data_IF_039300063129
#
_entry.id   IF_039300063129
#
_cell.length_a   1.000
_cell.length_b   1.000
_cell.length_c   1.000
_cell.angle_alpha   90.00
_cell.angle_beta   90.00
_cell.angle_gamma   90.00
#
_symmetry.space_group_name_H-M   'P 1'
#
loop_
_entity.id
_entity.type
_entity.pdbx_description
1 polymer ?
#
# COMPACT_ATOMS: atom_id res chain seq x y z
N UNK A 1 14.21 -6.79 19.56
CA UNK A 1 13.95 -5.27 19.61
C UNK A 1 12.00 -5.21 18.23
N UNK A 2 11.45 -5.20 18.43
CA UNK A 2 9.83 -5.60 17.84
C UNK A 2 9.62 -4.19 16.23
N UNK A 3 10.45 -4.28 15.67
CA UNK A 3 9.98 -3.85 14.43
C UNK A 3 9.05 -4.31 13.96
N UNK A 4 7.79 -3.21 14.55
CA UNK A 4 6.59 -2.96 13.84
C UNK A 4 6.49 -2.36 13.07
N UNK A 5 6.70 -2.45 11.64
CA UNK A 5 6.30 -1.98 10.44
C UNK A 5 4.65 -2.44 10.15
N UNK A 6 4.34 -1.33 10.44
CA UNK A 6 2.97 -1.17 10.38
C UNK A 6 2.90 -1.18 8.66
N UNK A 7 1.47 -1.73 8.46
CA UNK A 7 1.34 -2.12 6.73
C UNK A 7 0.76 -0.45 6.38
N UNK A 8 1.19 -0.06 5.61
CA UNK A 8 0.54 1.13 4.48
C UNK A 8 -0.12 0.02 3.34
N UNK A 9 -0.89 0.02 3.62
CA UNK A 9 -2.36 -0.24 2.23
C UNK A 9 -3.34 0.68 2.59
N UNK A 10 -2.63 1.52 1.66
CA UNK A 10 -3.81 1.78 0.34
C UNK A 10 -4.79 3.13 0.84
N UNK A 11 -4.45 4.35 0.95
CA UNK A 11 -5.60 5.54 0.60
C UNK A 11 -5.25 6.85 0.87
N UNK A 12 -4.90 7.82 -0.41
CA UNK A 12 -4.67 9.21 0.18
C UNK A 12 -4.20 10.04 -1.67
N UNK A 13 -5.04 10.30 -2.33
CA UNK A 13 -4.74 11.31 -3.73
C UNK A 13 -5.09 12.94 -2.84
N UNK A 14 -4.05 13.78 -2.91
CA UNK A 14 -4.18 14.84 -3.20
C UNK A 14 -2.77 15.28 -4.28
N UNK A 15 -3.04 16.11 -5.56
CA UNK A 15 -2.09 16.51 -6.31
C UNK A 15 -1.51 17.88 -6.24
N UNK A 16 0.06 18.09 -6.42
CA UNK A 16 0.34 19.73 -7.51
C UNK A 16 1.56 18.87 -7.83
N UNK A 17 1.58 20.17 -8.94
CA UNK A 17 3.17 19.77 -9.57
C UNK A 17 4.49 20.56 -9.32
N UNK A 18 5.59 20.11 -10.01
CA UNK A 18 6.42 20.57 -10.85
C UNK A 18 7.87 20.20 -10.84
N UNK A 19 8.67 20.09 -11.88
CA UNK A 19 9.79 19.73 -12.68
C UNK A 19 11.11 19.66 -12.22
N UNK A 20 12.26 18.51 -12.17
CA UNK A 20 12.49 18.72 -13.54
C UNK A 20 13.43 17.50 -13.27
N UNK A 21 13.71 17.07 -14.56
CA UNK A 21 15.06 16.51 -15.46
C UNK A 21 16.03 15.83 -14.45
N UNK A 22 16.52 14.30 -14.97
CA UNK A 22 18.12 14.27 -15.00
C UNK A 22 17.98 13.33 -15.97
N UNK A 23 19.25 13.61 -17.20
CA UNK A 23 19.43 12.92 -18.16
C UNK A 23 20.60 12.29 -17.62
N UNK A 24 20.65 11.12 -18.73
CA UNK A 24 21.92 10.03 -19.33
C UNK A 24 21.78 9.09 -20.12
N UNK A 25 22.36 8.28 -20.91
CA UNK A 25 22.96 8.53 -21.93
C UNK A 25 22.62 7.31 -23.06
N UNK A 26 22.79 7.30 -24.66
CA UNK A 26 21.89 6.51 -25.68
C UNK A 26 23.04 5.16 -25.39
N UNK A 27 22.74 4.04 -25.58
CA UNK A 27 22.24 3.11 -27.16
C UNK A 27 21.75 2.36 -26.63
N UNK A 28 21.19 1.55 -27.75
CA UNK A 28 20.75 0.00 -28.08
C UNK A 28 19.45 -0.66 -27.97
N UNK A 29 18.74 0.65 -28.32
CA UNK A 29 17.08 0.24 -28.63
C UNK A 29 16.57 -1.68 -28.81
N UNK A 30 15.42 -1.57 -27.91
CA UNK A 30 14.38 -3.01 -28.16
C UNK A 30 14.81 -4.09 -27.37
N UNK A 31 16.05 -4.68 -26.86
CA UNK A 31 16.54 -5.58 -25.58
C UNK A 31 16.83 -5.21 -24.54
N UNK A 32 17.09 -3.54 -24.18
CA UNK A 32 17.19 -3.30 -23.22
C UNK A 32 15.87 -2.59 -22.54
N UNK A 33 14.88 -2.20 -22.83
CA UNK A 33 14.02 -1.07 -22.80
C UNK A 33 12.69 -1.93 -22.03
N UNK A 34 12.87 -3.50 -21.87
CA UNK A 34 11.56 -3.89 -20.95
C UNK A 34 12.01 -4.29 -19.77
N UNK A 35 11.90 -3.56 -18.48
CA UNK A 35 12.90 -4.29 -17.27
C UNK A 35 11.83 -5.24 -16.82
N UNK A 36 11.08 -5.73 -17.23
CA UNK A 36 10.45 -6.78 -16.31
C UNK A 36 10.90 -8.11 -17.49
N UNK A 37 11.13 -8.24 -18.67
CA UNK A 37 11.34 -9.35 -19.20
C UNK A 37 12.94 -9.87 -18.67
N UNK A 38 12.61 -11.40 -18.12
CA UNK A 38 13.96 -11.95 -17.77
C UNK A 38 13.95 -13.34 -18.02
N UNK A 39 14.14 -14.01 -18.55
CA UNK A 39 15.21 -15.37 -18.99
C UNK A 39 15.21 -16.65 -17.68
N UNK A 40 14.14 -16.83 -17.89
CA UNK A 40 14.20 -17.41 -16.30
C UNK A 40 14.09 -18.78 -17.09
N UNK A 41 15.12 -19.67 -15.88
CA UNK A 41 14.59 -21.49 -17.16
C UNK A 41 13.45 -22.19 -16.12
N UNK A 42 12.69 -22.13 -15.59
CA UNK A 42 11.45 -22.80 -14.51
C UNK A 42 10.48 -21.98 -14.72
N UNK A 43 10.64 -21.02 -16.50
CA UNK A 43 8.99 -20.32 -16.23
C UNK A 43 7.87 -21.13 -16.14
N UNK A 44 6.89 -21.21 -15.33
CA UNK A 44 5.52 -21.72 -14.96
C UNK A 44 4.68 -21.12 -15.94
N UNK A 45 4.36 -22.37 -17.29
CA UNK A 45 3.37 -21.38 -18.05
C UNK A 45 2.12 -20.75 -18.09
N UNK A 46 1.84 -20.12 -18.60
CA UNK A 46 0.68 -18.93 -17.96
C UNK A 46 -0.47 -19.97 -18.65
N UNK A 47 -1.43 -19.65 -17.85
CA UNK A 47 -2.87 -20.13 -17.76
C UNK A 47 -3.26 -19.29 -18.90
N UNK A 48 -4.29 -19.97 -20.10
CA UNK A 48 -4.77 -18.97 -21.42
C UNK A 48 -4.99 -17.72 -20.76
N UNK A 49 -4.43 -16.80 -21.47
CA UNK A 49 -4.89 -15.20 -20.93
C UNK A 49 -6.82 -14.85 -20.91
N UNK A 50 -7.60 -14.70 -19.88
CA UNK A 50 -8.57 -14.05 -20.32
C UNK A 50 -8.37 -12.98 -20.98
N UNK A 51 -9.34 -12.80 -22.16
CA UNK A 51 -9.36 -11.25 -22.73
C UNK A 51 -9.22 -10.27 -21.62
N UNK A 52 -8.46 -9.60 -21.83
CA UNK A 52 -8.19 -8.15 -20.90
C UNK A 52 -9.04 -7.42 -21.06
N UNK A 53 -9.97 -6.85 -20.80
CA UNK A 53 -10.80 -5.97 -20.97
C UNK A 53 -10.26 -4.54 -20.35
N UNK A 54 -9.81 -3.63 -21.02
CA UNK A 54 -9.13 -2.18 -20.60
C UNK A 54 -9.22 -1.18 -21.38
N UNK A 55 -9.31 0.51 -20.98
CA UNK A 55 -8.69 1.77 -21.64
C UNK A 55 -7.53 1.42 -21.84
N UNK A 56 -7.31 1.99 -22.92
CA UNK A 56 -5.80 2.06 -23.24
C UNK A 56 -5.09 3.15 -22.64
N UNK A 57 -5.95 4.23 -21.92
CA UNK A 57 -5.34 4.88 -20.46
C UNK A 57 -4.55 4.46 -19.63
N UNK A 58 -5.94 3.36 -18.30
CA UNK A 58 -5.50 2.36 -17.57
C UNK A 58 -4.41 1.45 -17.99
N UNK A 59 -4.36 0.73 -18.95
CA UNK A 59 -2.95 0.12 -19.63
C UNK A 59 -1.88 0.63 -19.35
N UNK A 60 -1.52 1.91 -19.65
CA UNK A 60 -0.47 2.93 -19.87
C UNK A 60 -0.14 3.21 -18.55
N UNK A 61 -1.23 3.22 -17.76
CA UNK A 61 -0.69 3.39 -16.36
C UNK A 61 -0.83 2.30 -15.42
N UNK A 62 -1.27 0.97 -15.39
CA UNK A 62 -0.23 -0.14 -15.41
C UNK A 62 0.91 -0.25 -15.43
N UNK A 63 1.05 -0.13 -17.12
CA UNK A 63 2.51 -0.87 -17.60
C UNK A 63 3.37 0.09 -17.00
N UNK A 64 3.25 1.41 -16.65
CA UNK A 64 4.17 2.43 -15.92
C UNK A 64 4.81 1.91 -14.67
N UNK A 65 3.66 1.46 -13.99
CA UNK A 65 4.11 1.09 -12.38
C UNK A 65 4.45 -0.08 -12.06
N UNK A 66 4.31 -1.16 -13.30
CA UNK A 66 4.52 -2.45 -13.52
C UNK A 66 6.45 -2.18 -13.79
N UNK A 67 6.59 -1.28 -14.96
CA UNK A 67 8.27 -1.35 -15.35
C UNK A 67 9.05 -0.65 -14.04
N UNK A 68 8.26 0.36 -13.28
CA UNK A 68 8.93 1.21 -12.07
C UNK A 68 9.23 -0.36 -11.30
N UNK A 69 8.28 -0.82 -10.60
CA UNK A 69 8.80 -1.86 -10.11
C UNK A 69 9.62 -2.96 -10.07
N UNK A 70 9.47 -3.46 -11.47
CA UNK A 70 10.60 -4.13 -12.42
C UNK A 70 12.15 -3.61 -12.82
N UNK A 71 12.26 -2.37 -12.47
CA UNK A 71 13.31 -1.26 -12.33
C UNK A 71 14.03 -1.54 -10.83
N UNK A 72 13.00 -1.00 -9.78
CA UNK A 72 13.63 -1.33 -8.65
C UNK A 72 14.06 -2.49 -8.14
N UNK A 73 13.35 -3.85 -8.61
CA UNK A 73 13.82 -5.21 -8.21
C UNK A 73 14.94 -5.78 -8.99
N UNK A 74 15.17 -5.19 -10.40
CA UNK A 74 16.36 -5.09 -10.98
C UNK A 74 17.50 -4.93 -10.73
N UNK A 75 17.41 -3.42 -9.55
CA UNK A 75 18.39 -2.95 -8.77
C UNK A 75 18.80 -3.67 -7.25
N UNK A 76 18.10 -4.34 -6.81
CA UNK A 76 18.30 -5.07 -5.92
C UNK A 76 19.61 -6.13 -5.89
N UNK A 77 20.25 -5.69 -4.97
CA UNK A 77 21.56 -6.69 -5.23
C UNK A 77 21.13 -8.23 -4.30
N UNK A 78 20.34 -8.41 -2.91
CA UNK A 78 19.50 -9.05 -2.43
C UNK A 78 19.21 -9.95 -2.98
N UNK A 79 19.22 -11.62 -3.36
CA UNK A 79 18.61 -12.19 -3.51
C UNK A 79 18.12 -12.06 -5.12
N UNK A 80 18.89 -11.89 -6.04
CA UNK A 80 18.39 -11.40 -7.34
C UNK A 80 18.13 -12.59 -8.01
N UNK A 81 18.08 -14.04 -7.94
CA UNK A 81 17.49 -15.00 -8.30
C UNK A 81 16.02 -14.95 -8.19
N UNK A 82 15.14 -14.46 -6.69
CA UNK A 82 14.14 -14.55 -6.37
C UNK A 82 13.24 -13.25 -7.29
N UNK A 83 14.31 -12.13 -6.75
CA UNK A 83 13.81 -10.85 -7.37
C UNK A 83 13.75 -10.70 -9.64
N UNK A 84 14.70 -11.78 -10.28
CA UNK A 84 14.01 -12.53 -11.16
C UNK A 84 12.89 -13.01 -12.04
N UNK A 85 12.83 -14.13 -10.47
CA UNK A 85 11.62 -14.66 -11.09
C UNK A 85 10.16 -14.08 -10.69
N UNK A 86 10.06 -12.82 -9.83
CA UNK A 86 9.23 -11.86 -9.35
C UNK A 86 9.19 -11.18 -10.66
N UNK A 87 9.99 -10.55 -11.37
CA UNK A 87 10.18 -9.85 -12.29
C UNK A 87 9.30 -10.10 -13.28
N UNK A 88 9.98 -12.02 -13.89
CA UNK A 88 9.28 -12.58 -14.69
C UNK A 88 7.77 -12.88 -14.74
N UNK A 89 7.46 -13.03 -13.50
CA UNK A 89 5.90 -13.33 -13.05
C UNK A 89 5.19 -12.02 -13.56
N UNK A 90 5.93 -10.90 -13.19
CA UNK A 90 5.04 -9.14 -13.39
C UNK A 90 5.04 -9.11 -15.39
N UNK A 91 6.32 -9.71 -15.94
CA UNK A 91 5.72 -9.80 -17.34
C UNK A 91 4.86 -10.77 -17.91
N UNK A 92 4.70 -11.74 -17.23
CA UNK A 92 3.59 -12.81 -17.80
C UNK A 92 2.50 -12.61 -17.63
N UNK A 93 2.26 -12.13 -16.45
CA UNK A 93 0.91 -11.69 -15.75
C UNK A 93 0.31 -10.67 -15.86
N UNK A 94 1.15 -9.51 -16.31
CA UNK A 94 0.19 -8.14 -16.53
C UNK A 94 1.02 -7.39 -18.25
N UNK A 95 2.44 -7.36 -18.18
CA UNK A 95 3.01 -7.10 -19.40
C UNK A 95 2.43 -7.72 -20.73
N UNK A 96 2.49 -8.49 -20.82
CA UNK A 96 2.79 -9.00 -22.31
C UNK A 96 1.48 -9.68 -22.20
N UNK A 97 0.55 -9.69 -21.89
CA UNK A 97 -1.09 -9.59 -22.09
C UNK A 97 -1.89 -8.16 -22.23
N UNK A 98 -1.16 -7.08 -21.57
CA UNK A 98 -1.58 -5.96 -21.89
C UNK A 98 -1.01 -5.42 -22.92
N UNK A 99 0.01 -5.18 -23.79
CA UNK A 99 0.62 -5.30 -24.88
C UNK A 99 0.07 -6.03 -26.27
N UNK A 100 -0.51 -7.62 -25.48
CA UNK A 100 -1.03 -7.91 -26.73
C UNK A 100 -2.15 -7.29 -27.50
N UNK A 101 -2.89 -7.07 -26.19
CA UNK A 101 -4.91 -6.11 -26.44
C UNK A 101 -4.22 -4.65 -26.86
N UNK A 102 -2.90 -4.10 -26.55
CA UNK A 102 -2.99 -2.54 -26.69
C UNK A 102 -1.30 -2.25 -27.04
N UNK A 103 -1.12 -2.82 -28.22
CA UNK A 103 0.34 -2.88 -28.56
C UNK A 103 0.76 -1.41 -28.88
N UNK A 104 0.15 -0.44 -28.81
CA UNK A 104 0.54 1.10 -28.86
C UNK A 104 0.84 1.29 -27.80
N UNK A 105 1.01 0.56 -26.79
CA UNK A 105 1.04 1.12 -24.88
C UNK A 105 2.79 0.45 -25.14
N UNK A 106 3.21 -0.29 -25.78
CA UNK A 106 4.77 -0.99 -25.70
C UNK A 106 5.02 0.20 -26.10
N UNK A 107 4.90 0.93 -27.41
CA UNK A 107 5.68 2.06 -27.71
C UNK A 107 5.69 3.17 -26.97
N UNK A 108 4.64 3.20 -26.20
CA UNK A 108 4.18 4.77 -25.50
C UNK A 108 5.11 4.53 -24.19
N UNK A 109 5.11 3.84 -23.68
CA UNK A 109 5.69 3.48 -21.93
C UNK A 109 6.75 3.88 -22.08
N UNK A 110 7.63 3.99 -22.91
CA UNK A 110 9.07 4.33 -23.25
C UNK A 110 9.06 5.81 -23.17
N UNK A 111 8.76 6.60 -22.79
CA UNK A 111 8.43 8.16 -23.00
C UNK A 111 8.06 8.25 -21.26
N UNK A 112 8.90 9.83 -21.12
CA UNK A 112 8.82 10.19 -19.45
C UNK A 112 7.16 10.73 -19.44
N UNK A 113 6.86 10.14 -17.95
CA UNK A 113 5.36 10.91 -17.65
C UNK A 113 5.35 11.82 -16.33
N UNK A 114 4.01 12.91 -16.69
CA UNK A 114 3.73 13.34 -15.22
C UNK A 114 2.56 12.68 -15.29
N UNK A 115 2.34 11.86 -13.74
CA UNK A 115 1.39 11.12 -13.66
C UNK A 115 0.29 12.24 -13.30
N UNK A 116 -0.77 12.41 -13.78
CA UNK A 116 -1.96 12.67 -14.00
C UNK A 116 -3.06 11.59 -13.28
N UNK A 117 -3.23 11.87 -11.99
CA UNK A 117 -4.36 11.21 -11.46
C UNK A 117 -5.48 10.52 -11.61
N UNK A 118 -5.31 9.59 -12.20
CA UNK A 118 -5.90 8.54 -12.92
C UNK A 118 -7.42 8.18 -12.17
N UNK A 119 -8.64 8.93 -12.08
CA UNK A 119 -10.06 8.18 -11.98
C UNK A 119 -10.16 7.01 -12.82
N UNK A 120 -10.06 5.94 -12.72
CA UNK A 120 -10.71 4.74 -13.15
C UNK A 120 -12.43 4.44 -12.73
N UNK A 121 -13.23 3.96 -13.46
CA UNK A 121 -14.07 3.50 -14.00
C UNK A 121 -14.74 2.08 -14.55
N UNK A 122 -16.23 1.46 -14.24
CA UNK A 122 -16.13 0.12 -15.04
C UNK A 122 -16.16 0.85 -16.25
N UNK A 123 -16.07 1.55 -16.92
CA UNK A 123 -15.70 2.13 -19.03
C UNK A 123 -14.45 1.50 -18.95
N UNK A 124 -13.49 2.31 -17.82
CA UNK A 124 -12.17 1.54 -18.08
C UNK A 124 -11.59 0.28 -17.82
N UNK A 125 -12.14 -0.60 -17.14
CA UNK A 125 -11.74 -1.89 -16.85
C UNK A 125 -13.05 -2.60 -16.81
N UNK A 126 -12.77 -3.87 -17.24
CA UNK A 126 -14.17 -5.00 -17.33
C UNK A 126 -13.78 -5.65 -16.05
N UNK A 127 -15.09 -5.80 -14.84
CA UNK A 127 -14.57 -6.55 -13.84
C UNK A 127 -13.64 -8.00 -13.47
N UNK A 128 -14.18 -8.47 -14.60
CA UNK A 128 -13.45 -9.80 -14.50
C UNK A 128 -11.66 -9.44 -14.53
N UNK A 129 -11.43 -8.64 -15.57
CA UNK A 129 -9.90 -8.25 -15.48
C UNK A 129 -9.35 -7.36 -14.64
N UNK A 130 -10.26 -6.91 -13.56
CA UNK A 130 -9.70 -6.39 -12.40
C UNK A 130 -9.76 -7.55 -11.24
N UNK A 131 -10.58 -8.17 -11.46
CA UNK A 131 -10.58 -9.00 -10.26
C UNK A 131 -8.76 -9.89 -10.38
N UNK A 132 -8.96 -10.31 -11.99
CA UNK A 132 -7.57 -11.08 -12.00
C UNK A 132 -6.53 -9.83 -11.55
N UNK A 133 -6.12 -8.92 -11.86
CA UNK A 133 -5.50 -8.18 -11.60
C UNK A 133 -5.30 -8.01 -10.13
N UNK A 134 -6.34 -7.35 -9.08
CA UNK A 134 -6.27 -7.50 -7.44
C UNK A 134 -5.76 -9.20 -7.22
N UNK A 135 -5.53 -10.17 -7.68
CA UNK A 135 -5.70 -11.39 -7.35
C UNK A 135 -3.64 -11.53 -7.59
N UNK A 136 -3.73 -11.13 -8.98
CA UNK A 136 -1.99 -11.10 -9.20
C UNK A 136 -0.94 -10.04 -8.23
N UNK A 137 -1.74 -9.14 -8.57
CA UNK A 137 -1.11 -8.20 -7.10
C UNK A 137 -0.74 -8.16 -6.08
N UNK A 138 -1.95 -8.63 -5.30
CA UNK A 138 -2.11 -9.42 -4.32
C UNK A 138 -0.96 -10.23 -3.80
N UNK A 139 -0.90 -11.44 -4.59
CA UNK A 139 -0.02 -12.64 -4.68
C UNK A 139 1.68 -11.82 -4.80
N UNK A 140 1.93 -10.77 -5.87
CA UNK A 140 3.38 -10.26 -5.93
C UNK A 140 3.29 -9.43 -4.88
N UNK A 141 3.00 -8.72 -4.40
CA UNK A 141 3.13 -7.76 -3.13
C UNK A 141 3.64 -8.96 -2.14
N UNK A 142 3.11 -9.92 -1.37
CA UNK A 142 3.24 -10.63 -0.83
C UNK A 142 4.73 -11.22 -0.64
N UNK A 143 5.31 -12.05 -2.36
CA UNK A 143 6.54 -12.44 -2.43
C UNK A 143 7.36 -11.39 -2.18
N UNK A 144 7.20 -9.99 -2.91
CA UNK A 144 7.97 -9.05 -2.73
C UNK A 144 8.15 -8.79 -0.66
N UNK A 145 7.00 -8.72 -0.34
CA UNK A 145 7.32 -8.53 1.30
C UNK A 145 8.08 -9.61 1.73
N UNK A 146 8.00 -10.80 1.51
CA UNK A 146 8.60 -11.79 2.28
C UNK A 146 10.67 -11.67 1.88
N UNK A 147 10.36 -11.31 0.51
CA UNK A 147 11.85 -11.20 0.03
C UNK A 147 12.44 -10.24 1.45
N UNK A 148 11.88 -8.78 1.27
CA UNK A 148 11.87 -8.05 2.07
C UNK A 148 12.28 -8.22 3.38
N UNK A 149 11.84 -9.12 3.86
CA UNK A 149 11.90 -9.68 5.29
C UNK A 149 13.19 -10.93 5.00
N UNK A 150 13.57 -11.15 4.32
CA UNK A 150 14.16 -12.30 4.03
C UNK A 150 15.62 -11.64 3.94
N UNK A 151 15.77 -10.41 3.68
CA UNK A 151 16.71 -9.39 3.49
C UNK A 151 17.13 -8.94 4.58
N UNK A 152 16.26 -8.34 5.00
CA UNK A 152 16.36 -8.01 6.32
C UNK A 152 16.93 -9.06 7.47
N UNK A 153 16.06 -9.70 7.59
CA UNK A 153 17.35 -11.19 8.37
C UNK A 153 18.36 -11.60 7.94
N UNK A 154 19.18 -11.24 7.13
CA UNK A 154 20.18 -11.88 6.41
C UNK A 154 21.31 -10.79 6.43
N UNK A 155 20.82 -9.33 6.74
CA UNK A 155 21.58 -8.00 6.67
C UNK A 155 22.55 -7.86 7.69
N UNK A 156 23.81 -7.84 8.32
CA UNK A 156 24.62 -7.81 9.74
C UNK A 156 24.41 -6.46 10.23
N UNK A 157 23.81 -5.33 9.80
CA UNK A 157 23.56 -4.10 10.58
C UNK A 157 21.92 -3.44 9.92
N UNK A 158 21.64 -2.82 10.65
CA UNK A 158 20.39 -2.04 10.96
C UNK A 158 20.17 -0.77 10.01
N UNK A 159 21.40 -0.27 9.75
CA UNK A 159 21.09 0.75 8.49
C UNK A 159 21.33 -0.03 7.34
N UNK A 160 21.52 -1.31 7.30
CA UNK A 160 21.71 -1.40 5.41
C UNK A 160 20.25 -2.79 5.54
N UNK A 161 20.27 -3.07 6.49
CA UNK A 161 18.40 -3.89 6.32
C UNK A 161 17.28 -2.73 6.58
N UNK A 162 18.01 -1.61 6.66
CA UNK A 162 16.47 -0.15 6.01
C UNK A 162 16.61 -0.11 5.07
N UNK A 163 17.53 0.46 4.27
CA UNK A 163 18.02 0.57 3.13
C UNK A 163 17.53 -0.32 1.99
N UNK A 164 18.02 -1.98 2.60
CA UNK A 164 17.68 -3.13 1.87
C UNK A 164 15.62 -3.45 1.95
N UNK A 165 15.11 -2.86 2.97
CA UNK A 165 14.11 -3.33 2.81
C UNK A 165 13.57 -2.19 2.36
N UNK A 166 13.96 -0.39 1.90
CA UNK A 166 12.99 0.74 1.71
C UNK A 166 12.99 0.15 0.35
N UNK A 167 13.86 -0.47 -0.40
CA UNK A 167 13.77 -1.00 -2.37
C UNK A 167 12.73 -1.84 -2.31
N UNK A 168 12.57 -3.02 -1.08
CA UNK A 168 11.27 -3.82 -1.93
C UNK A 168 10.11 -3.13 -1.07
N UNK A 169 9.73 -2.56 -0.41
CA UNK A 169 8.68 -1.38 0.02
C UNK A 169 8.32 -0.62 -1.23
N UNK A 170 9.35 0.21 -2.10
CA UNK A 170 9.05 1.01 -3.08
C UNK A 170 8.71 -0.01 -4.04
N UNK A 171 9.16 -1.28 -4.71
CA UNK A 171 8.15 -1.93 -5.38
C UNK A 171 7.24 -2.45 -5.55
N UNK A 172 6.56 -2.65 -4.17
CA UNK A 172 5.36 -2.68 -3.74
C UNK A 172 4.55 -1.88 -3.69
N UNK A 173 5.22 -0.86 -3.24
CA UNK A 173 4.07 0.64 -3.29
C UNK A 173 3.87 1.35 -5.10
N UNK A 174 4.66 1.16 -5.96
CA UNK A 174 4.61 1.05 -7.30
C UNK A 174 3.41 0.10 -7.64
N UNK A 175 3.33 -1.60 -7.15
CA UNK A 175 2.69 -2.37 -7.61
C UNK A 175 1.26 -2.06 -7.03
N UNK A 176 0.82 -1.27 -5.90
CA UNK A 176 -0.21 -0.86 -4.76
C UNK A 176 -0.86 0.44 -6.08
N UNK A 177 -0.14 1.31 -6.55
CA UNK A 177 0.21 2.11 -7.30
C UNK A 177 -0.70 1.46 -9.05
N UNK A 178 -0.18 0.69 -9.60
CA UNK A 178 -0.63 -0.12 -10.41
C UNK A 178 -2.30 -0.75 -10.50
N UNK A 179 -2.45 -1.48 -9.05
CA UNK A 179 -3.62 -1.62 -8.51
C UNK A 179 -4.83 -1.33 -8.71
N UNK A 180 -4.51 0.72 -8.44
CA UNK A 180 -5.39 1.41 -8.17
C UNK A 180 -6.67 1.48 -8.68
N UNK A 181 -6.46 1.23 -10.60
CA UNK A 181 -7.08 1.28 -11.29
C UNK A 181 -8.65 0.50 -11.40
N UNK A 182 -8.09 -0.89 -10.36
CA UNK A 182 -8.89 -1.83 -10.21
C UNK A 182 -9.84 -1.42 -8.75
N UNK A 183 -8.83 -1.26 -8.15
CA UNK A 183 -9.54 -0.48 -6.63
C UNK A 183 -10.63 0.85 -6.85
N UNK A 184 -10.34 1.66 -7.62
CA UNK A 184 -11.67 3.10 -8.26
C UNK A 184 -12.97 2.59 -9.10
N UNK A 185 -12.23 1.46 -10.27
CA UNK A 185 -13.14 1.22 -10.54
C UNK A 185 -14.24 -0.29 -10.22
N UNK A 186 -13.96 -0.96 -8.78
CA UNK A 186 -14.47 -1.83 -8.34
C UNK A 186 -13.97 -1.47 -6.56
N UNK A 187 -14.09 -1.00 -6.07
CA UNK A 187 -13.68 -1.01 -4.69
C UNK A 187 -14.08 -2.19 -3.98
N UNK A 188 -15.28 -2.77 -3.86
CA UNK A 188 -15.81 -4.29 -3.28
C UNK A 188 -14.67 -5.42 -3.78
N UNK A 189 -13.90 -5.18 -4.87
CA UNK A 189 -13.48 -6.53 -5.44
C UNK A 189 -11.58 -6.80 -4.24
N UNK A 190 -11.02 -5.33 -3.46
CA UNK A 190 -10.69 -5.28 -2.79
C UNK A 190 -11.08 -5.43 -1.10
N UNK A 191 -12.68 -5.05 -0.99
CA UNK A 191 -12.80 -5.60 0.05
C UNK A 191 -13.06 -7.15 0.26
N UNK A 192 -12.90 -7.71 -0.29
CA UNK A 192 -12.94 -9.42 -0.54
C UNK A 192 -11.52 -9.97 -0.48
N UNK A 193 -10.97 -8.98 -0.97
CA UNK A 193 -9.17 -9.65 -0.50
C UNK A 193 -8.62 -9.50 1.16
N UNK A 194 -9.33 -8.35 1.08
CA UNK A 194 -9.01 -7.62 2.95
C UNK A 194 -9.32 -8.54 3.64
N UNK A 195 -10.89 -9.02 3.26
CA UNK A 195 -11.85 -10.05 3.76
C UNK A 195 -11.06 -11.34 3.84
N UNK A 196 -9.74 -11.77 3.05
CA UNK A 196 -9.38 -12.93 3.03
C UNK A 196 -7.88 -13.02 4.02
N UNK A 197 -7.42 -12.04 4.82
CA UNK A 197 -6.28 -11.46 5.38
C UNK A 197 -6.75 -12.40 6.63
N UNK A 198 -6.19 -13.16 7.17
CA UNK A 198 -6.77 -13.97 8.13
C UNK A 198 -6.88 -12.41 9.63
N UNK A 199 -7.53 -12.34 9.76
CA UNK A 199 -7.63 -11.56 11.42
C UNK A 199 -6.13 -12.98 12.29
N UNK A 200 -5.03 -11.86 12.52
CA UNK A 200 -4.08 -12.44 13.54
C UNK A 200 -5.11 -12.59 14.88
N UNK A 201 -4.92 -13.53 15.17
CA UNK A 201 -5.54 -14.11 16.08
C UNK A 201 -5.23 -13.47 17.50
N UNK A 202 -5.65 -13.14 18.56
CA UNK A 202 -5.86 -12.51 19.66
C UNK A 202 -4.62 -13.43 20.28
N UNK A 203 -3.67 -12.82 21.06
CA UNK A 203 -2.70 -13.71 22.01
C UNK A 203 -2.71 -12.79 23.19
N UNK A 204 -2.07 -13.67 24.58
CA UNK A 204 -2.14 -12.65 25.75
C UNK A 204 -1.27 -11.88 25.63
N UNK A 205 -0.30 -11.82 24.66
CA UNK A 205 0.93 -10.79 24.43
C UNK A 205 0.07 -9.45 23.84
N UNK A 206 -0.34 -9.59 23.01
CA UNK A 206 -1.13 -8.79 22.28
C UNK A 206 -1.76 -7.85 22.80
N UNK A 207 -2.87 -8.49 23.51
CA UNK A 207 -3.74 -8.01 24.47
C UNK A 207 -3.41 -7.36 25.60
N UNK A 208 -2.02 -7.80 26.20
CA UNK A 208 -1.20 -7.24 27.25
C UNK A 208 -0.95 -6.09 26.81
N UNK A 209 -0.12 -5.78 25.18
CA UNK A 209 0.31 -4.61 24.61
C UNK A 209 -1.16 -3.81 24.43
N UNK A 210 -2.36 -4.37 23.79
CA UNK A 210 -3.40 -3.08 24.11
C UNK A 210 -3.43 -2.37 25.46
N UNK A 211 -3.54 -3.27 26.02
CA UNK A 211 -3.92 -2.91 27.67
C UNK A 211 -2.37 -2.06 28.16
N UNK A 212 -1.51 -1.95 27.74
CA UNK A 212 -0.71 -1.37 28.20
C UNK A 212 -0.51 0.17 27.53
N UNK A 213 -0.58 0.13 26.27
CA UNK A 213 -0.85 1.63 25.70
C UNK A 213 -1.76 2.32 25.38
N UNK A 214 -3.29 1.73 25.94
CA UNK A 214 -4.10 2.21 25.89
C UNK A 214 -4.74 3.08 27.53
N UNK A 215 -5.14 4.54 27.11
CA UNK A 215 -6.05 5.23 28.34
C UNK A 215 -6.51 4.70 28.49
N UNK A 216 -7.54 4.92 30.37
CA UNK A 216 -8.24 4.55 30.99
C UNK A 216 -9.55 5.01 29.98
N UNK A 217 -10.78 4.24 29.71
CA UNK A 217 -12.21 4.19 28.85
C UNK A 217 -12.97 5.59 29.17
N UNK A 218 -13.06 6.26 28.40
CA UNK A 218 -14.12 7.41 28.58
C UNK A 218 -12.93 8.73 29.19
N UNK A 219 -11.29 8.93 29.38
CA UNK A 219 -10.65 9.90 29.73
C UNK A 219 -10.51 11.21 28.43
N UNK A 220 -10.00 10.07 27.59
CA UNK A 220 -10.07 10.66 25.93
C UNK A 220 -11.27 11.63 25.35
N UNK A 221 -11.37 12.64 24.99
CA UNK A 221 -12.37 13.37 24.24
C UNK A 221 -11.96 13.50 22.97
N UNK A 222 -13.43 13.64 22.40
CA UNK A 222 -13.38 14.12 20.79
C UNK A 222 -13.98 15.38 20.61
N UNK A 223 -12.83 16.50 20.00
CA UNK A 223 -13.25 17.44 19.03
C UNK A 223 -14.71 17.19 18.01
N UNK A 224 -15.43 18.25 18.02
CA UNK A 224 -15.95 17.93 16.73
C UNK A 224 -15.24 18.07 15.26
N UNK A 225 -14.52 18.36 15.01
CA UNK A 225 -13.77 18.29 13.86
C UNK A 225 -13.10 16.86 13.65
N UNK A 226 -12.71 16.28 15.36
CA UNK A 226 -11.63 15.15 14.84
C UNK A 226 -12.94 13.74 14.58
N UNK A 227 -14.10 14.30 15.44
CA UNK A 227 -15.21 12.95 14.90
C UNK A 227 -15.61 12.98 13.85
N UNK A 228 -16.01 14.58 12.89
CA UNK A 228 -16.47 14.38 11.84
C UNK A 228 -15.24 13.82 10.88
N UNK A 229 -14.40 13.76 11.08
CA UNK A 229 -12.80 12.90 10.84
C UNK A 229 -13.04 11.62 10.38
N UNK A 230 -13.08 10.98 12.01
CA UNK A 230 -13.15 9.65 12.22
C UNK A 230 -14.28 8.92 11.69
N UNK A 231 -15.47 10.04 11.52
CA UNK A 231 -16.76 9.53 11.21
C UNK A 231 -16.76 9.46 9.06
N UNK A 232 -16.15 10.06 8.61
CA UNK A 232 -16.10 10.17 7.34
C UNK A 232 -14.77 8.81 7.03
N UNK A 233 -13.66 8.80 7.87
CA UNK A 233 -12.94 7.63 7.59
C UNK A 233 -13.46 6.45 8.07
N UNK A 234 -14.30 5.84 8.63
CA UNK A 234 -15.02 5.07 8.89
C UNK A 234 -15.89 4.46 8.17
N UNK A 235 -16.90 5.20 7.74
CA UNK A 235 -17.60 5.64 6.56
C UNK A 235 -16.84 4.84 5.09
N UNK A 236 -15.56 5.17 4.76
CA UNK A 236 -15.05 4.19 3.96
C UNK A 236 -14.16 3.26 4.00
N UNK A 237 -13.81 3.16 5.43
CA UNK A 237 -13.48 2.04 5.71
C UNK A 237 -14.56 0.68 5.99
N UNK A 238 -15.78 1.54 6.11
CA UNK A 238 -16.74 0.42 6.00
C UNK A 238 -17.59 -0.09 4.66
N UNK A 239 -17.25 0.81 3.63
CA UNK A 239 -17.18 0.80 2.17
C UNK A 239 -16.62 -0.10 1.58
N UNK A 240 -15.31 -0.54 2.62
CA UNK A 240 -14.17 -1.19 2.05
C UNK A 240 -14.20 -2.17 2.42
N UNK A 241 -14.94 -2.70 3.52
CA UNK A 241 -14.37 -3.75 4.14
C UNK A 241 -15.74 -4.69 4.93
N UNK A 242 -15.89 -5.75 4.52
CA UNK A 242 -17.37 -6.39 5.76
C UNK A 242 -17.41 -6.95 6.64
N UNK A 243 -16.26 -6.79 7.29
CA UNK A 243 -15.93 -6.94 8.78
C UNK A 243 -16.02 -6.14 9.66
N UNK A 244 -16.05 -5.98 11.00
CA UNK A 244 -16.62 -5.28 11.89
C UNK A 244 -15.42 -4.83 12.72
N UNK A 245 -15.19 -3.07 12.07
CA UNK A 245 -14.18 -2.74 12.24
C UNK A 245 -14.10 -1.28 13.40
N UNK A 246 -12.82 -0.95 14.05
CA UNK A 246 -12.45 -0.11 14.92
C UNK A 246 -11.84 0.65 14.66
N UNK A 247 -12.38 2.35 15.25
CA UNK A 247 -11.27 3.32 14.87
C UNK A 247 -9.94 3.32 15.50
N UNK A 248 -9.14 3.70 15.14
CA UNK A 248 -7.60 3.41 16.13
C UNK A 248 -7.12 4.92 15.84
N UNK A 249 -6.95 5.33 16.93
CA UNK A 249 -6.00 6.83 17.13
C UNK A 249 -4.27 6.23 17.79
N UNK A 250 -3.55 6.14 17.10
CA UNK A 250 -2.47 6.20 17.79
C UNK A 250 -0.94 6.88 17.21
N UNK A 251 -0.19 6.97 18.72
CA UNK A 251 1.21 7.91 17.62
C UNK A 251 2.27 7.09 16.83
N UNK A 252 2.35 7.60 15.71
CA UNK A 252 3.49 6.76 14.76
C UNK A 252 4.67 7.91 15.17
N UNK A 253 6.20 7.35 14.90
CA UNK A 253 7.38 7.94 15.29
C UNK A 253 7.81 8.11 13.99
N UNK A 254 7.43 7.57 12.81
CA UNK A 254 8.41 8.05 11.27
C UNK A 254 7.15 7.78 10.58
N UNK A 255 6.22 8.58 10.12
CA UNK A 255 5.21 8.05 8.78
C UNK A 255 6.16 8.91 7.35
N UNK A 256 5.28 8.14 6.94
CA UNK A 256 6.51 7.83 5.54
C UNK A 256 5.18 8.29 4.32
N UNK A 257 5.38 8.66 3.41
CA UNK A 257 4.00 8.44 2.65
C UNK A 257 4.98 9.02 1.03
N UNK A 258 4.27 8.25 0.15
CA UNK A 258 4.90 8.12 -1.10
C UNK A 258 3.38 8.49 -1.97
N UNK A 259 3.57 9.49 -3.07
CA UNK A 259 2.42 9.75 -3.91
C UNK A 259 3.08 8.84 -5.16
N UNK A 260 1.85 8.38 -6.69
CA UNK A 260 2.27 8.19 -7.29
C UNK A 260 3.15 8.66 -8.38
N UNK A 261 4.76 8.38 -8.48
CA UNK A 261 5.37 8.89 -9.01
C UNK A 261 6.47 9.95 -8.57
N UNK A 262 6.52 9.96 -7.29
CA UNK A 262 7.45 10.18 -6.01
C UNK A 262 8.90 9.33 -6.28
N UNK A 263 10.11 10.18 -6.26
CA UNK A 263 11.12 9.44 -6.68
C UNK A 263 11.22 8.74 -4.94
N UNK A 264 11.81 9.71 -3.97
CA UNK A 264 11.75 8.80 -2.72
C UNK A 264 10.63 9.16 -1.75
N UNK A 265 10.63 8.62 -0.46
CA UNK A 265 9.54 9.00 0.68
C UNK A 265 9.80 9.81 1.10
N UNK A 266 7.87 10.79 1.15
CA UNK A 266 8.51 12.10 2.01
C UNK A 266 7.89 11.87 3.29
N UNK A 267 9.05 11.92 4.37
CA UNK A 267 8.71 12.09 5.63
C UNK A 267 7.63 13.20 5.89
N UNK A 268 6.49 12.63 7.12
CA UNK A 268 5.51 13.18 7.53
C UNK A 268 5.85 13.73 9.07
N UNK A 269 6.63 13.15 9.45
CA UNK A 269 7.65 13.12 10.67
C UNK A 269 6.64 12.16 11.69
N UNK A 270 6.45 12.21 13.10
CA UNK A 270 6.09 11.52 14.06
C UNK A 270 4.94 12.65 14.11
N UNK A 271 3.62 11.98 14.76
CA UNK A 271 2.35 12.44 15.00
C UNK A 271 0.91 11.49 15.14
N UNK A 272 -0.28 12.10 15.37
CA UNK A 272 -1.34 11.39 15.71
C UNK A 272 -1.78 10.76 14.75
N UNK A 273 -2.24 9.85 14.16
CA UNK A 273 -2.54 8.81 13.17
C UNK A 273 -3.84 8.15 13.17
N UNK A 274 -4.77 8.51 12.03
CA UNK A 274 -5.75 7.43 12.25
C UNK A 274 -5.92 6.08 11.33
N UNK A 275 -6.21 4.95 12.00
CA UNK A 275 -6.52 4.07 11.01
C UNK A 275 -7.70 3.14 11.83
N UNK A 276 -7.96 1.65 11.35
CA UNK A 276 -8.85 0.44 11.63
C UNK A 276 -7.98 -0.70 12.41
N UNK A 277 -8.80 -1.29 12.68
CA UNK A 277 -8.74 -2.91 13.22
C UNK A 277 -10.04 -3.72 13.02
N UNK A 278 -9.99 -4.89 12.55
CA UNK A 278 -11.06 -5.80 13.17
C UNK A 278 -11.23 -5.77 14.78
N UNK A 279 -12.84 -5.98 15.20
CA UNK A 279 -12.67 -5.70 16.63
C UNK A 279 -12.22 -6.81 17.27
N UNK A 280 -12.28 -8.10 16.15
CA UNK A 280 -12.06 -9.62 16.36
C UNK A 280 -10.29 -9.69 17.35
N UNK A 281 -9.57 -8.33 16.88
CA UNK A 281 -8.06 -8.20 17.28
C UNK A 281 -7.54 -7.28 18.10
N UNK A 282 -9.05 -6.67 18.82
CA UNK A 282 -8.59 -6.43 19.81
C UNK A 282 -9.40 -6.53 21.24
N UNK A 283 -8.80 -6.36 22.69
CA UNK A 283 -9.45 -6.84 24.12
C UNK A 283 -10.98 -5.39 24.18
N UNK A 284 -11.66 -6.56 24.15
CA UNK A 284 -13.35 -5.53 24.10
C UNK A 284 -13.06 -4.32 24.87
N UNK A 285 -12.21 -4.64 25.91
CA UNK A 285 -12.21 -3.93 26.93
C UNK A 285 -10.87 -2.47 27.25
N UNK A 286 -10.54 -2.42 25.91
CA UNK A 286 -10.09 -0.80 25.76
C UNK A 286 -10.56 -0.53 24.24
N UNK A 287 -11.44 -0.72 24.19
CA UNK A 287 -12.57 -0.21 22.72
C UNK A 287 -13.58 0.69 23.76
N UNK A 288 -13.18 1.93 23.29
CA UNK A 288 -14.28 3.37 24.01
C UNK A 288 -15.29 3.63 23.25
N UNK A 289 -16.36 4.21 23.52
CA UNK A 289 -17.10 4.67 23.03
C UNK A 289 -17.36 6.22 23.04
N UNK A 290 -17.05 6.74 21.82
CA UNK A 290 -17.01 8.42 21.95
C UNK A 290 -18.35 8.96 20.91
N UNK A 291 -19.60 9.04 21.35
CA UNK A 291 -20.44 9.90 20.81
C UNK A 291 -21.04 8.95 19.83
N UNK A 292 -21.26 7.29 19.61
CA UNK A 292 -21.72 6.10 18.73
C UNK A 292 -20.63 5.61 17.84
N UNK A 293 -19.00 6.13 18.12
CA UNK A 293 -17.97 5.85 17.73
C UNK A 293 -17.45 5.07 18.56
N UNK A 294 -16.91 3.93 18.36
CA UNK A 294 -16.16 2.37 18.64
C UNK A 294 -14.60 2.73 18.27
N UNK A 295 -13.88 3.45 19.44
CA UNK A 295 -12.51 3.54 18.82
C UNK A 295 -11.73 3.25 20.37
N UNK A 296 -10.36 3.17 19.46
CA UNK A 296 -9.53 2.96 20.30
C UNK A 296 -8.35 3.68 20.71
N UNK A 297 -7.85 4.39 21.48
CA UNK A 297 -6.95 5.20 21.61
C UNK A 297 -5.61 4.72 22.17
N UNK A 298 -4.11 4.45 21.91
CA UNK A 298 -3.33 4.15 21.99
C UNK A 298 -2.06 4.98 21.57
N UNK A 299 -1.21 4.90 22.62
CA UNK A 299 0.36 5.79 23.12
C UNK A 299 1.59 4.80 23.63
N UNK A 300 2.76 5.46 23.67
CA UNK A 300 3.59 4.67 24.57
C UNK A 300 3.31 4.61 25.86
N UNK A 301 3.18 6.07 26.08
CA UNK A 301 2.25 6.33 27.61
C UNK A 301 1.39 7.13 27.24
N UNK A 302 0.28 5.76 27.74
CA UNK A 302 -1.23 6.48 27.69
C UNK A 302 -1.43 7.51 28.77
N UNK A 303 -0.67 8.15 29.76
CA UNK A 303 -0.86 9.31 30.36
C UNK A 303 -1.06 10.47 29.61
N UNK A 304 0.00 10.71 28.20
CA UNK A 304 -0.07 11.54 27.33
C UNK A 304 -1.43 12.19 26.66
N UNK A 305 -2.67 10.88 26.72
CA UNK A 305 -4.02 10.97 26.34
C UNK A 305 -4.83 11.17 27.21
N UNK A 306 -4.62 10.73 28.87
CA UNK A 306 -5.62 10.62 29.62
C UNK A 306 -6.14 11.81 30.25
N UNK A 307 -7.35 12.25 30.28
CA UNK A 307 -8.11 13.66 29.92
C UNK A 307 -7.43 14.96 28.93
N UNK A 308 -7.08 14.33 28.03
CA UNK A 308 -7.39 15.20 26.94
C UNK A 308 -7.96 15.51 25.96
N UNK A 309 -8.48 16.03 25.01
CA UNK A 309 -9.55 16.08 24.01
C UNK A 309 -8.14 15.69 22.66
N UNK A 310 -8.26 15.02 21.92
CA UNK A 310 -8.10 14.95 20.12
C UNK A 310 -8.59 15.45 19.28
N UNK A 311 -7.93 16.66 18.86
CA UNK A 311 -8.82 17.33 17.29
C UNK A 311 -8.25 17.49 16.69
N UNK A 312 -8.45 17.88 15.48
CA UNK A 312 -8.63 17.68 13.66
C UNK A 312 -8.07 19.09 13.20
N UNK A 313 -7.00 18.97 12.10
CA UNK A 313 -7.19 20.05 11.42
C UNK A 313 -7.32 19.30 10.03
N UNK A 314 -7.73 20.34 8.57
CA UNK A 314 -7.56 19.97 7.82
C UNK A 314 -6.65 18.79 7.25
N UNK A 315 -5.22 18.54 7.76
CA UNK A 315 -4.39 17.82 7.23
C UNK A 315 -3.62 16.97 8.60
N UNK A 316 -3.99 16.92 9.72
CA UNK A 316 -3.78 15.94 11.24
C UNK A 316 -4.48 16.49 12.34
N UNK A 317 -4.10 14.73 13.08
CA UNK A 317 -4.50 14.72 14.33
C UNK A 317 -3.79 15.18 15.19
N UNK A 318 -4.13 15.91 16.04
CA UNK A 318 -3.24 16.63 17.43
C UNK A 318 -3.85 16.55 19.15
N UNK A 319 -3.14 16.33 20.08
CA UNK A 319 -3.74 16.32 21.34
C UNK A 319 -3.92 17.26 21.43
N UNK A 320 -4.74 18.35 22.39
CA UNK A 320 -5.09 19.58 23.22
C UNK A 320 -5.55 19.16 24.76
N UNK A 321 -5.50 20.21 25.51
CA UNK A 321 -6.25 19.86 26.92
C UNK A 321 -7.48 20.57 27.02
#
# INVERSE_FOLDING_TARGET
MRLFLALLLICGSIALAHGASLDRPKDSQIARNEPCRVRVASARRPKPATLIRMSRRSALYIIRHVHKACRILAGADADRSRSDSIRADLYRSFVRPIYRVHPSVAAASLRPFTPRALHATSQDIGRSTAERLNTEFARLQRDISELGQDAVRQSADEKTAKAELEIFLDATAELAFAGHIAFEAYPDLFAKSLDDVPAQPRTAESDAGFRKAAPPIGSVKLSDAALILIQSFMQEVHRSSRRDQVAVIFWAHDRQSKGPGDVAWSSQGSGWTLGSYEKTQIPPDVIDTVRDVEIVFSAEDPSALAGKTIDATKQKLFVRD
#
